data_IF_928558996370
#
_entry.id   IF_928558996370
#
_cell.length_a   1.000
_cell.length_b   1.000
_cell.length_c   1.000
_cell.angle_alpha   90.00
_cell.angle_beta   90.00
_cell.angle_gamma   90.00
#
_symmetry.space_group_name_H-M   'P 1'
#
loop_
_entity.id
_entity.type
_entity.pdbx_description
1 polymer ?
#
# COMPACT_ATOMS: atom_id res chain seq x y z
N UNK A 1 6.55 64.91 1.22
CA UNK A 1 6.55 63.75 2.35
C UNK A 1 7.05 62.87 1.74
N UNK A 2 7.68 62.20 2.61
CA UNK A 2 8.60 60.65 2.12
C UNK A 2 8.01 59.60 2.49
N UNK A 3 6.84 58.67 1.93
CA UNK A 3 6.08 57.66 2.20
C UNK A 3 7.04 56.68 2.35
N UNK A 4 7.05 55.72 3.61
CA UNK A 4 8.15 54.92 3.60
C UNK A 4 7.60 53.41 3.56
N UNK A 5 8.75 52.81 2.85
CA UNK A 5 8.67 51.23 1.89
C UNK A 5 8.06 50.16 2.89
N UNK A 6 8.26 50.77 3.78
CA UNK A 6 7.85 49.59 5.34
C UNK A 6 7.16 48.27 4.34
N UNK A 7 5.95 48.46 3.70
CA UNK A 7 4.86 47.36 3.06
C UNK A 7 5.60 46.52 2.39
N UNK A 8 6.57 46.66 1.48
CA UNK A 8 7.13 45.92 0.16
C UNK A 8 8.42 45.40 1.17
N UNK A 9 8.95 45.93 1.78
CA UNK A 9 10.26 45.14 2.95
C UNK A 9 9.29 43.33 4.14
N UNK A 10 8.21 44.07 4.22
CA UNK A 10 7.88 43.23 5.06
C UNK A 10 6.78 41.93 4.39
N UNK A 11 6.41 42.31 2.74
CA UNK A 11 5.84 41.55 2.18
C UNK A 11 6.75 40.46 1.60
N UNK A 12 8.53 41.38 1.13
CA UNK A 12 9.33 39.95 0.66
C UNK A 12 10.16 39.33 1.90
N UNK A 13 10.15 40.17 3.42
CA UNK A 13 10.83 39.55 4.18
C UNK A 13 9.78 38.08 4.88
N UNK A 14 8.46 38.10 4.69
CA UNK A 14 7.36 37.46 4.99
C UNK A 14 7.58 36.16 4.02
N UNK A 15 7.72 36.43 2.76
CA UNK A 15 7.94 35.05 1.28
C UNK A 15 9.53 34.42 1.71
N UNK A 16 10.51 35.27 2.01
CA UNK A 16 11.24 34.76 2.49
C UNK A 16 11.47 33.34 3.50
N UNK A 17 10.53 34.04 4.77
CA UNK A 17 10.31 32.98 5.92
C UNK A 17 9.75 32.12 5.49
N UNK A 18 8.52 32.20 4.54
CA UNK A 18 7.53 30.96 4.29
C UNK A 18 8.05 30.01 3.11
N UNK A 19 9.54 30.74 2.22
CA UNK A 19 10.12 29.42 1.60
C UNK A 19 11.13 29.18 2.18
N UNK A 20 11.58 29.82 3.30
CA UNK A 20 12.59 28.86 4.51
C UNK A 20 11.90 27.68 4.98
N UNK A 21 10.61 27.89 5.14
CA UNK A 21 9.68 27.04 6.33
C UNK A 21 9.36 25.99 4.83
N UNK A 22 9.22 26.30 3.93
CA UNK A 22 9.00 24.95 3.11
C UNK A 22 10.19 24.44 2.65
N UNK A 23 10.87 24.60 2.61
CA UNK A 23 12.50 23.89 2.16
C UNK A 23 12.87 23.18 3.49
N UNK A 24 12.38 23.46 4.84
CA UNK A 24 12.39 22.71 5.50
C UNK A 24 11.28 21.85 6.10
N UNK A 25 10.21 21.98 5.65
CA UNK A 25 9.33 20.55 5.58
C UNK A 25 9.43 19.75 4.04
N UNK A 26 9.92 20.10 3.06
CA UNK A 26 10.38 18.90 2.24
C UNK A 26 11.65 18.30 2.79
N UNK A 27 12.51 18.78 3.25
CA UNK A 27 13.61 18.08 3.85
C UNK A 27 13.47 17.04 5.15
N UNK A 28 12.53 17.58 5.78
CA UNK A 28 11.76 16.39 6.88
C UNK A 28 11.03 15.49 6.14
N UNK A 29 10.03 16.23 4.88
CA UNK A 29 9.32 14.70 3.85
C UNK A 29 10.64 14.20 3.45
N UNK A 30 11.44 14.47 2.93
CA UNK A 30 12.90 13.90 2.28
C UNK A 30 13.22 12.33 2.91
N UNK A 31 13.53 12.92 4.65
CA UNK A 31 14.26 12.31 5.52
C UNK A 31 13.51 11.38 5.91
N UNK A 32 12.15 11.39 5.67
CA UNK A 32 11.06 10.43 5.93
C UNK A 32 11.44 9.51 5.68
N UNK A 33 12.36 8.50 6.36
CA UNK A 33 12.44 6.75 5.61
C UNK A 33 11.07 6.34 5.16
N UNK A 34 10.88 5.85 3.90
CA UNK A 34 9.39 4.81 3.86
C UNK A 34 8.92 3.88 4.95
N UNK A 35 7.93 4.40 5.18
CA UNK A 35 6.90 3.23 6.19
C UNK A 35 7.84 2.19 6.08
N UNK A 36 7.74 1.50 7.34
CA UNK A 36 7.81 0.14 7.23
C UNK A 36 6.71 -0.54 6.64
N UNK A 37 5.84 -0.47 6.78
CA UNK A 37 4.87 -1.28 5.67
C UNK A 37 5.02 -0.97 3.88
N UNK A 38 5.26 0.32 4.03
CA UNK A 38 5.51 0.04 2.17
C UNK A 38 6.65 -0.27 1.64
N UNK A 39 8.17 -0.14 2.50
CA UNK A 39 9.29 -0.98 2.60
C UNK A 39 8.59 -2.41 2.35
N UNK A 40 7.82 -2.97 3.25
CA UNK A 40 8.14 -4.05 3.40
C UNK A 40 7.13 -4.53 2.09
N UNK A 41 6.16 -4.27 1.75
CA UNK A 41 5.22 -4.24 0.37
C UNK A 41 6.58 -4.21 -0.70
N UNK A 42 7.02 -3.38 -0.65
CA UNK A 42 8.28 -3.61 -1.91
C UNK A 42 9.33 -5.18 -1.84
N UNK A 43 9.83 -5.25 -0.50
CA UNK A 43 10.44 -6.20 -0.51
C UNK A 43 9.30 -7.52 -0.61
N UNK A 44 8.33 -7.52 -0.71
CA UNK A 44 7.25 -9.06 -0.52
C UNK A 44 7.81 -10.12 -1.07
N UNK A 45 8.05 -9.73 -2.92
CA UNK A 45 8.01 -10.48 -3.41
C UNK A 45 9.49 -11.58 -3.10
N UNK A 46 10.60 -11.00 -2.87
CA UNK A 46 11.76 -11.57 -2.16
C UNK A 46 11.67 -12.29 -1.02
N UNK A 47 10.67 -11.29 -0.32
CA UNK A 47 10.98 -12.45 0.93
C UNK A 47 10.07 -13.77 1.32
N UNK A 48 8.61 -13.65 -0.09
CA UNK A 48 8.06 -14.47 0.16
C UNK A 48 9.18 -15.96 -0.97
N UNK A 49 9.86 -15.42 -2.07
CA UNK A 49 10.84 -16.28 -3.01
C UNK A 49 11.85 -16.92 -1.93
N UNK A 50 12.76 -16.50 -1.31
CA UNK A 50 13.22 -16.81 -0.23
C UNK A 50 12.98 -17.39 1.38
N UNK A 51 11.76 -17.78 1.70
CA UNK A 51 11.27 -18.14 2.34
C UNK A 51 10.99 -19.92 1.63
N UNK A 52 10.53 -19.66 0.44
CA UNK A 52 10.04 -20.78 -0.32
C UNK A 52 11.15 -21.53 -0.79
N UNK A 53 12.64 -20.96 -0.56
CA UNK A 53 14.11 -21.76 -1.17
C UNK A 53 13.92 -22.54 0.38
N UNK A 54 13.57 -21.84 1.35
CA UNK A 54 13.77 -22.76 2.73
C UNK A 54 14.77 -21.85 3.45
N UNK A 55 15.10 -20.48 3.36
CA UNK A 55 15.39 -19.73 4.39
C UNK A 55 14.51 -19.38 5.73
N UNK A 56 15.24 -19.30 6.55
CA UNK A 56 14.43 -19.28 7.58
C UNK A 56 14.05 -17.86 8.28
N UNK A 57 12.77 -17.76 8.44
CA UNK A 57 12.45 -16.51 9.26
C UNK A 57 13.25 -15.23 9.82
N UNK A 58 14.30 -15.76 10.29
CA UNK A 58 14.99 -15.34 10.98
C UNK A 58 16.08 -14.77 10.19
N UNK A 59 16.56 -15.52 9.52
CA UNK A 59 17.48 -14.98 8.56
C UNK A 59 16.91 -14.06 7.06
N UNK A 60 15.49 -13.84 7.44
CA UNK A 60 15.08 -12.70 6.20
C UNK A 60 14.70 -12.20 6.78
N UNK A 61 13.98 -11.68 7.98
CA UNK A 61 14.39 -11.05 9.38
C UNK A 61 15.15 -9.80 9.10
N UNK A 62 16.67 -10.85 9.25
CA UNK A 62 18.20 -9.96 9.83
C UNK A 62 18.10 -9.53 8.30
N UNK A 63 17.91 -9.94 6.82
CA UNK A 63 18.31 -9.68 5.85
C UNK A 63 17.54 -8.07 5.74
N UNK A 64 16.02 -8.26 5.77
CA UNK A 64 15.24 -7.38 5.35
C UNK A 64 15.28 -6.01 6.53
N UNK A 65 15.83 -6.31 7.47
CA UNK A 65 16.66 -5.10 8.61
C UNK A 65 17.74 -4.39 8.13
N UNK A 66 18.51 -5.14 8.04
CA UNK A 66 19.87 -4.96 7.35
C UNK A 66 19.70 -3.54 6.30
N UNK A 67 18.86 -4.20 5.05
CA UNK A 67 19.02 -3.51 3.68
C UNK A 67 17.56 -2.62 3.66
N UNK A 68 17.40 -2.52 4.84
CA UNK A 68 16.56 -1.24 4.88
C UNK A 68 16.60 -0.35 5.90
N UNK A 69 17.55 -0.07 6.71
CA UNK A 69 17.93 -0.02 8.17
C UNK A 69 16.19 -0.15 8.92
N UNK A 70 16.25 -1.40 9.11
CA UNK A 70 14.68 -1.03 9.84
C UNK A 70 14.86 -2.00 11.06
N UNK A 71 14.46 -1.87 12.17
CA UNK A 71 14.29 -2.82 13.53
C UNK A 71 12.88 -3.79 13.53
N UNK A 72 12.58 -4.73 12.49
CA UNK A 72 11.50 -5.82 12.29
C UNK A 72 12.06 -6.71 13.16
N UNK A 73 10.59 -6.73 14.08
CA UNK A 73 10.66 -8.04 15.05
C UNK A 73 10.06 -8.84 14.81
N UNK A 74 10.11 -10.07 14.82
CA UNK A 74 9.05 -11.52 14.37
C UNK A 74 7.71 -11.44 14.42
N UNK A 75 7.24 -11.00 15.64
CA UNK A 75 6.27 -10.55 15.75
C UNK A 75 5.28 -9.54 14.85
N UNK A 76 5.90 -8.79 14.10
CA UNK A 76 5.90 -7.77 13.56
C UNK A 76 5.74 -8.14 11.95
N UNK A 77 6.82 -8.99 12.28
CA UNK A 77 7.10 -9.78 10.22
C UNK A 77 6.07 -10.86 10.34
N UNK A 78 5.70 -11.46 10.96
CA UNK A 78 4.15 -12.03 10.49
C UNK A 78 3.00 -11.57 10.50
N UNK A 79 2.74 -10.18 11.45
CA UNK A 79 1.37 -9.60 11.13
C UNK A 79 2.03 -9.08 9.56
N UNK A 80 2.85 -8.64 9.23
CA UNK A 80 3.25 -8.23 7.81
C UNK A 80 2.67 -8.86 6.71
N UNK A 81 3.62 -10.12 6.97
CA UNK A 81 2.94 -11.34 6.12
C UNK A 81 1.63 -11.90 5.97
N UNK A 82 0.71 -11.29 6.96
CA UNK A 82 -0.40 -12.05 7.05
C UNK A 82 -1.59 -10.58 6.55
N UNK A 83 -0.67 -9.75 7.05
CA UNK A 83 -1.47 -8.25 5.93
C UNK A 83 -1.93 -8.44 4.36
N UNK A 84 -1.03 -8.66 3.96
CA UNK A 84 0.45 -8.82 2.57
C UNK A 84 -0.75 -9.83 1.87
N UNK A 85 -0.24 -11.33 2.53
CA UNK A 85 -1.86 -11.94 1.93
C UNK A 85 -2.76 -11.63 2.24
N UNK A 86 -3.22 -11.63 2.82
CA UNK A 86 -5.22 -11.12 3.31
C UNK A 86 -5.82 -10.19 2.16
N UNK A 87 -4.20 -9.16 1.76
CA UNK A 87 -4.56 -8.45 0.93
C UNK A 87 -5.02 -8.37 -0.95
N UNK A 88 -3.42 -9.96 -1.11
CA UNK A 88 -3.50 -10.38 -2.02
C UNK A 88 -5.19 -11.31 -2.50
N UNK A 89 -5.26 -11.98 -0.97
CA UNK A 89 -6.59 -12.79 -1.07
C UNK A 89 -7.96 -12.36 -1.19
N UNK A 90 -8.02 -10.55 -0.83
CA UNK A 90 -9.11 -9.78 -0.81
C UNK A 90 -9.24 -9.37 -2.08
N UNK A 91 -8.54 -8.74 -2.95
CA UNK A 91 -8.56 -8.41 -4.35
C UNK A 91 -8.34 -10.01 -5.12
N UNK A 92 -10.11 -10.50 -4.88
CA UNK A 92 -10.19 -11.35 -5.59
C UNK A 92 -10.25 -12.10 -7.08
N UNK A 93 -9.18 -11.73 -7.20
CA UNK A 93 -8.80 -12.28 -8.72
C UNK A 93 -7.21 -12.70 -8.96
N UNK A 94 -7.30 -14.40 -8.54
CA UNK A 94 -6.08 -15.04 -8.83
C UNK A 94 -6.32 -15.54 -10.73
N UNK A 95 -5.87 -15.13 -11.79
CA UNK A 95 -5.69 -16.39 -12.57
C UNK A 95 -4.24 -16.70 -12.87
N UNK A 96 -3.29 -17.19 -13.15
CA UNK A 96 -2.01 -17.50 -13.05
C UNK A 96 -1.50 -18.18 -14.93
N UNK A 97 -0.09 -17.50 -14.88
CA UNK A 97 -0.08 -17.93 -16.54
C UNK A 97 0.08 -19.31 -16.92
N UNK A 98 -0.27 -19.88 -17.77
CA UNK A 98 -0.41 -21.31 -18.33
C UNK A 98 0.88 -21.84 -18.28
N UNK A 99 1.65 -21.16 -18.71
CA UNK A 99 3.35 -21.55 -19.00
C UNK A 99 4.00 -21.99 -17.29
N UNK A 100 3.72 -20.78 -16.35
CA UNK A 100 4.83 -20.43 -15.62
C UNK A 100 3.90 -20.60 -14.08
N UNK A 101 2.79 -20.54 -14.28
CA UNK A 101 1.90 -21.13 -12.96
C UNK A 101 1.46 -20.06 -11.95
N UNK A 102 2.06 -19.20 -11.87
CA UNK A 102 1.94 -18.45 -10.85
C UNK A 102 1.47 -16.94 -11.00
N UNK A 103 0.73 -15.57 -10.32
CA UNK A 103 0.07 -15.12 -10.54
C UNK A 103 -0.70 -14.27 -11.92
N UNK A 104 -1.93 -14.26 -12.58
CA UNK A 104 -2.30 -13.07 -13.66
C UNK A 104 -3.70 -13.16 -13.37
N UNK A 105 -4.23 -12.46 -12.27
CA UNK A 105 -5.41 -11.33 -12.61
C UNK A 105 -5.77 -10.51 -11.40
N UNK A 106 -5.86 -9.17 -11.45
CA UNK A 106 -6.13 -8.58 -12.69
C UNK A 106 -7.96 -8.76 -12.51
N UNK A 107 -8.73 -8.68 -11.83
CA UNK A 107 -9.70 -8.22 -12.69
C UNK A 107 -10.79 -7.12 -11.66
N UNK A 108 -11.51 -6.33 -11.84
CA UNK A 108 -12.32 -5.38 -10.58
C UNK A 108 -13.85 -6.08 -10.19
N UNK A 109 -14.36 -6.32 -9.22
CA UNK A 109 -15.85 -5.55 -9.13
C UNK A 109 -16.59 -6.90 -8.56
N UNK A 110 -17.15 -7.05 -7.60
CA UNK A 110 -18.32 -7.77 -7.19
C UNK A 110 -19.52 -6.66 -7.09
N UNK A 111 -20.73 -7.29 -7.61
CA UNK A 111 -21.86 -6.04 -7.71
C UNK A 111 -22.85 -7.22 -8.29
N UNK A 112 -24.65 -6.79 -7.99
CA UNK A 112 -25.26 -7.98 -7.73
C UNK A 112 -26.25 -7.82 -9.16
N UNK A 113 -27.05 -9.24 -9.45
CA UNK A 113 -28.60 -8.90 -10.13
C UNK A 113 -28.31 -8.76 -11.12
N UNK A 114 -28.76 -10.02 -11.84
CA UNK A 114 -30.17 -10.19 -12.58
C UNK A 114 -30.81 -11.23 -13.89
N UNK A 115 -31.38 -12.14 -13.68
CA UNK A 115 -32.28 -12.45 -14.45
C UNK A 115 -31.65 -13.94 -15.64
N UNK A 116 -32.62 -14.88 -15.15
CA UNK A 116 -33.22 -16.01 -16.07
C UNK A 116 -33.74 -16.98 -15.57
N UNK A 117 -35.03 -17.16 -14.82
CA UNK A 117 -36.41 -18.05 -15.54
C UNK A 117 -36.08 -19.57 -15.33
N UNK A 118 -36.51 -20.46 -14.84
CA UNK A 118 -37.93 -20.82 -15.41
C UNK A 118 -38.07 -21.82 -14.19
N UNK A 119 -39.26 -22.29 -13.88
CA UNK A 119 -40.31 -23.33 -14.18
C UNK A 119 -40.93 -23.67 -12.65
N UNK A 120 -42.31 -23.18 -13.13
CA UNK A 120 -43.61 -24.44 -12.43
C UNK A 120 -43.75 -24.94 -11.03
N UNK A 121 -44.85 -24.61 -10.29
CA UNK A 121 -45.92 -24.98 -10.10
C UNK A 121 -46.75 -24.79 -8.22
N UNK A 122 -47.72 -24.00 -8.14
CA UNK A 122 -48.51 -24.91 -7.44
C UNK A 122 -49.63 -23.37 -6.87
N UNK A 123 -50.87 -23.56 -6.71
CA UNK A 123 -52.02 -22.64 -6.11
C UNK A 123 -52.81 -22.14 -6.73
N UNK A 124 -53.96 -22.09 -7.34
CA UNK A 124 -55.29 -22.76 -7.07
C UNK A 124 -55.53 -21.36 -6.19
N UNK A 125 -56.81 -20.77 -6.70
CA UNK A 125 -57.63 -20.88 -6.29
C UNK A 125 -58.98 -19.25 -6.79
N UNK A 126 -59.74 -19.49 -7.39
CA UNK A 126 -60.97 -18.10 -7.00
C UNK A 126 -60.76 -17.07 -7.89
N UNK A 127 -62.06 -16.85 -8.87
CA UNK A 127 -63.27 -16.00 -8.69
C UNK A 127 -63.99 -16.10 -9.50
#
# INVERSE_FOLDING_TARGET
MKIKNDTATDTKAKAERLAKLQRKIDQALSKKTPGVETTFSEAYELIEMAMKQGLSQKDVIALVNDTYDLKLHAASFRKLLKDERSALGADGKSALCPTCRHPLALQPQAGPEATANDITANEKMVA
#
